data_IF_956193559978
#
_entry.id   IF_956193559978
#
_cell.length_a   1.000
_cell.length_b   1.000
_cell.length_c   1.000
_cell.angle_alpha   90.00
_cell.angle_beta   90.00
_cell.angle_gamma   90.00
#
_symmetry.space_group_name_H-M   'P 1'
#
loop_
_entity.id
_entity.type
_entity.pdbx_description
1 polymer ?
#
# COMPACT_ATOMS: atom_id res chain seq x y z
N UNK A 1 20.49 -17.07 7.93
CA UNK A 1 21.79 -17.82 7.28
C UNK A 1 22.59 -17.23 7.60
N UNK A 2 23.81 -16.99 7.68
CA UNK A 2 24.77 -16.72 7.87
C UNK A 2 26.11 -16.29 6.45
N UNK A 3 26.26 -15.34 5.78
CA UNK A 3 27.10 -15.45 5.03
C UNK A 3 28.00 -14.39 4.87
N UNK A 4 28.91 -14.29 4.12
CA UNK A 4 30.43 -13.76 4.23
C UNK A 4 30.17 -13.09 2.77
N UNK A 5 30.50 -11.55 2.48
CA UNK A 5 29.92 -11.08 1.45
C UNK A 5 31.49 -9.81 1.69
N UNK A 6 32.23 -9.25 0.32
CA UNK A 6 33.02 -8.43 0.35
C UNK A 6 32.40 -7.56 -0.45
N UNK A 7 33.04 -6.36 0.51
CA UNK A 7 32.06 -5.30 0.27
C UNK A 7 33.35 -3.91 0.51
N UNK A 8 33.37 -2.87 -0.53
CA UNK A 8 34.34 -1.59 -0.34
C UNK A 8 34.61 -0.96 1.03
N UNK A 9 35.38 -0.84 1.20
CA UNK A 9 36.18 -0.63 2.51
C UNK A 9 35.21 0.87 3.42
N UNK A 10 35.26 1.85 2.35
CA UNK A 10 34.54 2.77 2.39
C UNK A 10 33.37 2.96 2.84
N UNK A 11 32.66 1.98 1.76
CA UNK A 11 30.72 1.74 2.09
C UNK A 11 30.81 1.34 3.76
N UNK A 12 31.46 0.13 3.59
CA UNK A 12 31.95 -0.49 4.93
C UNK A 12 32.29 0.54 6.50
N UNK A 13 32.58 1.52 6.43
CA UNK A 13 33.10 2.55 7.38
C UNK A 13 31.39 3.33 7.36
N UNK A 14 30.70 4.14 6.14
CA UNK A 14 29.70 4.19 6.34
C UNK A 14 28.44 3.75 6.52
N UNK A 15 28.42 2.47 6.31
CA UNK A 15 27.59 1.07 7.19
C UNK A 15 27.88 1.68 8.92
N UNK A 16 29.06 1.35 9.46
CA UNK A 16 29.67 1.01 10.17
C UNK A 16 28.98 2.53 11.31
N UNK A 17 29.26 3.92 10.89
CA UNK A 17 28.45 5.00 11.53
C UNK A 17 27.43 4.83 11.53
N UNK A 18 26.52 4.41 10.46
CA UNK A 18 25.11 4.85 10.50
C UNK A 18 24.54 4.15 11.65
N UNK A 19 25.04 2.85 11.04
CA UNK A 19 24.58 1.73 11.88
C UNK A 19 24.84 2.16 13.70
N UNK A 20 26.13 2.51 14.37
CA UNK A 20 25.93 3.45 15.52
C UNK A 20 25.08 4.56 16.00
N UNK A 21 25.22 5.37 14.57
CA UNK A 21 23.92 6.22 15.56
C UNK A 21 22.53 6.01 15.54
N UNK A 22 22.24 5.16 14.57
CA UNK A 22 21.13 4.39 15.16
C UNK A 22 20.78 2.99 15.53
N UNK A 23 21.96 3.11 16.76
CA UNK A 23 21.64 1.40 17.97
C UNK A 23 21.78 0.42 17.00
N UNK A 24 21.88 0.38 15.78
CA UNK A 24 21.59 -1.10 15.33
C UNK A 24 22.80 -1.90 15.24
N UNK A 25 23.03 -2.95 14.63
CA UNK A 25 24.07 -3.94 13.99
C UNK A 25 24.05 -3.66 12.67
N UNK A 26 25.50 -4.16 12.28
CA UNK A 26 25.34 -3.57 11.28
C UNK A 26 24.71 -4.82 10.36
N UNK A 27 24.70 -5.74 10.75
CA UNK A 27 23.83 -6.75 10.28
C UNK A 27 22.37 -6.44 9.89
N UNK A 28 22.07 -5.93 10.80
CA UNK A 28 20.39 -5.62 10.98
C UNK A 28 20.28 -4.50 9.54
N UNK A 29 21.35 -3.32 9.58
CA UNK A 29 21.55 -2.44 8.58
C UNK A 29 21.64 -2.86 7.08
N UNK A 30 22.26 -4.03 6.75
CA UNK A 30 22.24 -4.41 5.75
C UNK A 30 21.17 -5.38 5.38
N UNK A 31 20.58 -6.09 6.73
CA UNK A 31 19.24 -7.11 6.08
C UNK A 31 18.12 -5.83 5.93
N UNK A 32 18.19 -5.02 6.46
CA UNK A 32 17.25 -3.94 5.76
C UNK A 32 17.31 -3.48 4.33
N UNK A 33 18.08 -2.59 4.16
CA UNK A 33 19.32 -2.24 2.64
C UNK A 33 18.58 -3.33 1.58
N UNK A 34 18.62 -5.00 1.94
CA UNK A 34 18.52 -5.90 0.80
C UNK A 34 17.19 -6.13 0.81
N UNK A 35 16.43 -5.89 2.28
CA UNK A 35 14.89 -5.95 1.99
C UNK A 35 14.35 -5.13 1.05
N UNK A 36 14.69 -4.16 1.50
CA UNK A 36 13.97 -2.90 0.91
C UNK A 36 14.48 -2.84 -0.69
N UNK A 37 15.57 -3.14 -0.91
CA UNK A 37 15.78 -3.72 -2.53
C UNK A 37 15.10 -4.52 -3.46
N UNK A 38 14.73 -5.45 -2.73
CA UNK A 38 13.87 -6.41 -3.42
C UNK A 38 12.88 -6.05 -3.12
N UNK A 39 12.05 -5.14 -1.90
CA UNK A 39 10.71 -4.90 -2.14
C UNK A 39 10.50 -4.10 -3.79
N UNK A 40 11.80 -3.12 -3.51
CA UNK A 40 11.39 -2.20 -5.13
C UNK A 40 11.24 -2.93 -5.96
N UNK A 41 12.16 -3.59 -6.45
CA UNK A 41 11.99 -4.48 -7.34
C UNK A 41 11.14 -5.47 -8.01
N UNK A 42 10.35 -5.70 -6.63
CA UNK A 42 9.14 -6.86 -6.87
C UNK A 42 7.84 -6.28 -7.00
N UNK A 43 7.96 -5.25 -6.67
CA UNK A 43 6.95 -4.02 -7.06
C UNK A 43 6.46 -3.88 -8.35
N UNK A 44 5.62 -4.59 -8.78
CA UNK A 44 5.11 -4.36 -10.68
C UNK A 44 5.14 -2.94 -10.36
N UNK A 45 5.17 -2.18 -11.35
CA UNK A 45 4.75 -0.58 -11.50
C UNK A 45 3.36 -1.16 -11.44
N UNK A 46 2.29 -1.26 -11.06
CA UNK A 46 1.16 -1.07 -10.76
C UNK A 46 0.67 0.03 -11.11
N UNK A 47 0.61 -0.02 -12.85
CA UNK A 47 -0.34 1.19 -13.14
C UNK A 47 -1.30 1.78 -12.32
N UNK A 48 -1.39 3.31 -12.02
CA UNK A 48 -2.42 3.46 -10.61
C UNK A 48 -3.74 3.01 -11.42
N UNK A 49 -4.02 1.89 -11.30
CA UNK A 49 -5.82 1.92 -11.67
C UNK A 49 -6.14 2.93 -11.60
N UNK A 50 -7.57 3.60 -12.44
CA UNK A 50 -8.52 4.81 -11.97
C UNK A 50 -8.66 4.53 -11.22
N UNK A 51 -8.85 5.18 -9.69
CA UNK A 51 -9.61 4.83 -8.58
C UNK A 51 -11.05 5.62 -9.36
N UNK A 52 -12.29 4.52 -8.95
CA UNK A 52 -13.61 4.85 -9.44
C UNK A 52 -13.75 6.01 -9.04
N UNK A 53 -14.33 7.48 -9.47
CA UNK A 53 -14.68 8.27 -9.03
C UNK A 53 -16.25 7.72 -8.69
N UNK A 54 -16.27 7.67 -7.49
CA UNK A 54 -18.04 8.01 -6.55
C UNK A 54 -18.41 9.38 -7.34
N UNK A 55 -19.46 9.43 -8.17
CA UNK A 55 -20.12 10.69 -7.98
C UNK A 55 -21.01 10.55 -6.55
N UNK A 56 -21.18 11.39 -5.69
CA UNK A 56 -21.51 11.71 -4.53
C UNK A 56 -23.14 12.24 -5.34
N UNK A 57 -23.82 11.56 -5.18
CA UNK A 57 -25.40 11.67 -4.87
C UNK A 57 -25.74 12.94 -3.89
N UNK A 58 -26.84 13.61 -4.64
CA UNK A 58 -27.55 14.10 -3.40
C UNK A 58 -27.39 14.14 -1.85
N UNK A 59 -26.29 14.68 -1.15
CA UNK A 59 -25.72 13.96 0.17
C UNK A 59 -27.29 15.08 1.06
N UNK A 60 -28.10 13.22 0.85
CA UNK A 60 -29.19 13.19 1.64
C UNK A 60 -28.79 13.40 3.27
N UNK A 61 -29.04 14.84 3.79
CA UNK A 61 -29.00 15.22 5.21
C UNK A 61 -27.59 15.44 5.69
N UNK A 62 -27.28 15.99 6.78
CA UNK A 62 -26.01 15.61 7.57
C UNK A 62 -26.47 14.06 8.68
N UNK A 63 -25.81 13.06 8.02
CA UNK A 63 -25.27 11.96 9.03
C UNK A 63 -24.33 11.87 10.46
N UNK A 64 -25.00 12.09 11.45
CA UNK A 64 -23.97 11.54 12.29
C UNK A 64 -23.16 10.33 12.38
N UNK A 65 -21.92 10.71 11.92
CA UNK A 65 -21.00 9.57 11.76
C UNK A 65 -20.16 8.99 12.98
N UNK A 66 -20.90 9.79 14.33
CA UNK A 66 -20.44 8.58 15.86
C UNK A 66 -22.00 7.78 15.88
N UNK A 67 -22.97 7.98 15.14
CA UNK A 67 -24.63 7.30 15.75
C UNK A 67 -24.30 5.78 14.35
N UNK A 68 -23.89 4.58 14.67
CA UNK A 68 -23.82 3.88 13.47
C UNK A 68 -25.29 3.30 12.93
N UNK A 69 -26.49 3.65 13.65
CA UNK A 69 -27.55 3.44 13.00
C UNK A 69 -28.37 4.34 11.89
N UNK A 70 -27.69 5.88 11.96
CA UNK A 70 -28.13 6.59 11.05
C UNK A 70 -27.46 6.44 9.58
N UNK A 71 -26.28 5.53 9.99
CA UNK A 71 -25.49 5.34 8.21
C UNK A 71 -26.23 3.73 7.95
N UNK A 72 -26.67 3.06 8.41
CA UNK A 72 -27.48 1.38 8.21
C UNK A 72 -28.83 2.15 6.95
N UNK A 73 -29.20 3.25 8.04
CA UNK A 73 -30.88 3.22 6.91
C UNK A 73 -30.87 3.90 5.12
N UNK A 74 -29.63 4.83 5.37
CA UNK A 74 -29.08 4.82 3.74
C UNK A 74 -28.81 4.08 2.90
N UNK A 75 -28.53 3.24 2.84
CA UNK A 75 -27.45 2.15 2.79
C UNK A 75 -28.43 1.03 2.28
N UNK A 76 -29.74 0.87 2.64
CA UNK A 76 -30.67 -0.23 2.60
C UNK A 76 -31.41 -0.08 1.00
N UNK A 77 -31.12 0.77 0.05
CA UNK A 77 -31.63 1.12 -1.41
C UNK A 77 -30.88 -0.26 -1.85
N UNK A 78 -32.15 -1.24 -2.61
CA UNK A 78 -31.45 -2.02 -3.12
C UNK A 78 -31.36 -1.47 -4.72
N UNK A 79 -30.38 -1.42 -4.95
CA UNK A 79 -29.35 -1.07 -6.06
C UNK A 79 -29.31 -2.38 -7.21
N UNK A 80 -30.64 -2.25 -8.01
CA UNK A 80 -30.23 -3.47 -8.86
C UNK A 80 -29.35 -3.44 -9.91
N UNK A 81 -28.88 -4.43 -9.69
CA UNK A 81 -27.58 -4.60 -10.48
C UNK A 81 -28.12 -5.28 -11.77
N UNK A 82 -28.04 -3.66 -12.36
CA UNK A 82 -28.12 -3.89 -13.69
C UNK A 82 -27.58 -4.52 -14.89
N UNK A 83 -27.86 -5.86 -14.91
CA UNK A 83 -27.59 -7.24 -15.89
C UNK A 83 -28.09 -6.74 -16.99
N UNK A 84 -27.19 -5.71 -17.79
CA UNK A 84 -27.05 -5.28 -19.49
C UNK A 84 -25.63 -4.80 -19.59
N UNK A 85 -24.85 -5.77 -20.29
CA UNK A 85 -23.95 -5.26 -21.03
C UNK A 85 -23.05 -6.70 -21.35
N UNK A 86 -23.25 -7.30 -21.50
CA UNK A 86 -22.81 -8.79 -22.19
C UNK A 86 -23.41 -9.57 -23.45
N UNK A 87 -23.57 -9.09 -24.34
CA UNK A 87 -23.64 -9.70 -25.49
C UNK A 87 -23.87 -8.79 -26.71
N UNK A 88 -22.28 -8.68 -27.30
CA UNK A 88 -22.01 -7.64 -28.82
C UNK A 88 -20.40 -8.15 -29.03
N UNK A 89 -20.14 -9.74 -29.55
CA UNK A 89 -19.40 -10.66 -29.87
C UNK A 89 -19.92 -11.83 -30.43
N UNK A 90 -19.61 -11.39 -31.65
CA UNK A 90 -20.49 -12.78 -33.31
C UNK A 90 -22.28 -13.36 -33.49
#
# INVERSE_FOLDING_TARGET
MRTTVTIDDALYRRVKAHAALSGLSVGSVMEEALRALLLEKSAPVATQGALPVFECGEFLLPVDASDTSALLDPLLVPAGLDERGSDAVR
#
